data_IF_278962641157
#
_entry.id   IF_278962641157
#
_cell.length_a   1.000
_cell.length_b   1.000
_cell.length_c   1.000
_cell.angle_alpha   90.00
_cell.angle_beta   90.00
_cell.angle_gamma   90.00
#
_symmetry.space_group_name_H-M   'P 1'
#
loop_
_entity.id
_entity.type
_entity.pdbx_description
1 polymer ?
#
# COMPACT_ATOMS: atom_id res chain seq x y z
N UNK A 1 3.54 -4.58 -11.21
CA UNK A 1 5.17 -4.44 -11.47
C UNK A 1 4.95 -6.20 -12.62
N UNK A 2 5.75 -5.32 -13.75
CA UNK A 2 5.99 -6.82 -14.90
C UNK A 2 6.29 -7.85 -13.71
N UNK A 3 6.05 -9.19 -14.28
CA UNK A 3 6.58 -10.41 -13.52
C UNK A 3 6.04 -10.82 -12.53
N UNK A 4 4.91 -10.37 -11.88
CA UNK A 4 4.46 -10.15 -10.67
C UNK A 4 4.34 -11.71 -10.35
N UNK A 5 4.80 -12.44 -9.29
CA UNK A 5 3.95 -13.70 -9.12
C UNK A 5 3.83 -13.38 -7.43
N UNK A 6 2.89 -14.00 -6.92
CA UNK A 6 2.23 -14.18 -5.47
C UNK A 6 3.20 -14.61 -4.48
N UNK A 7 2.68 -13.72 -3.19
CA UNK A 7 3.30 -15.17 -1.79
C UNK A 7 2.81 -13.66 -0.92
N UNK A 8 2.57 -14.55 -0.08
CA UNK A 8 2.73 -15.74 0.09
C UNK A 8 1.10 -16.42 -0.22
N UNK A 9 0.55 -15.96 -0.65
CA UNK A 9 -1.11 -16.66 -1.80
C UNK A 9 -1.53 -15.35 -2.32
N UNK A 10 -2.34 -15.99 -2.90
CA UNK A 10 -2.37 -14.91 -4.37
C UNK A 10 -3.32 -13.72 -3.72
N UNK A 11 -4.45 -14.08 -2.31
CA UNK A 11 -4.66 -13.15 -1.37
C UNK A 11 -4.06 -11.96 -1.05
N UNK A 12 -3.23 -12.11 -1.11
CA UNK A 12 -2.12 -11.00 -0.19
C UNK A 12 -2.42 -10.12 -1.38
N UNK A 13 -2.41 -10.10 -2.75
CA UNK A 13 -2.11 -8.94 -3.45
C UNK A 13 -2.74 -9.29 -4.83
N UNK A 14 -2.64 -10.42 -4.91
CA UNK A 14 -3.36 -10.31 -6.91
C UNK A 14 -4.83 -10.05 -7.09
N UNK A 15 -5.79 -10.29 -6.15
CA UNK A 15 -6.94 -9.91 -5.89
C UNK A 15 -7.16 -8.28 -5.97
N UNK A 16 -6.62 -7.94 -5.16
CA UNK A 16 -6.70 -6.65 -4.89
C UNK A 16 -6.33 -5.46 -6.07
N UNK A 17 -6.11 -5.96 -6.99
CA UNK A 17 -5.04 -5.55 -8.47
C UNK A 17 -6.36 -4.71 -9.13
N UNK A 18 -6.01 -3.51 -9.47
CA UNK A 18 -7.04 -2.46 -10.02
C UNK A 18 -7.65 -1.41 -9.53
N UNK A 19 -8.14 -0.68 -9.92
CA UNK A 19 -8.70 0.85 -10.04
C UNK A 19 -9.18 0.62 -8.69
N UNK A 20 -10.12 -0.13 -7.74
CA UNK A 20 -10.83 -0.62 -6.66
C UNK A 20 -10.12 0.53 -5.00
N UNK A 21 -8.58 -0.05 -5.02
CA UNK A 21 -8.01 0.18 -4.40
C UNK A 21 -6.53 1.29 -4.36
N UNK A 22 -6.28 2.36 -3.66
CA UNK A 22 -5.45 3.26 -3.62
C UNK A 22 -4.26 2.83 -2.61
N UNK A 23 -2.81 2.60 -3.01
CA UNK A 23 -1.72 2.13 -2.32
C UNK A 23 -0.77 3.83 -1.43
N UNK A 24 -0.86 3.44 -0.14
CA UNK A 24 -0.15 3.90 0.62
C UNK A 24 1.32 3.53 1.03
N UNK A 25 2.22 4.54 1.66
CA UNK A 25 3.40 4.12 1.50
C UNK A 25 4.39 4.51 2.76
N UNK A 26 5.29 4.42 2.82
CA UNK A 26 6.11 5.15 4.66
C UNK A 26 5.98 4.52 5.72
N UNK A 27 4.64 3.02 5.70
CA UNK A 27 4.26 3.41 7.19
C UNK A 27 3.40 4.13 8.23
N UNK A 28 3.27 4.05 9.51
CA UNK A 28 2.82 4.89 10.39
C UNK A 28 3.53 4.57 11.57
N UNK A 29 3.03 5.09 12.08
CA UNK A 29 3.52 4.79 13.83
C UNK A 29 3.13 3.90 14.73
N UNK A 30 1.77 3.02 14.16
CA UNK A 30 1.99 1.74 14.66
C UNK A 30 2.21 0.64 13.99
N UNK A 31 3.21 0.73 12.74
CA UNK A 31 3.73 -0.40 12.42
C UNK A 31 4.80 -1.01 13.30
N UNK A 32 5.13 -2.50 12.92
CA UNK A 32 6.71 -2.82 12.72
C UNK A 32 7.65 -2.23 11.84
N UNK A 33 9.02 -2.20 12.05
CA UNK A 33 9.78 -1.87 11.37
C UNK A 33 10.25 -2.74 10.07
N UNK A 34 9.94 -4.25 10.18
CA UNK A 34 10.18 -5.16 9.27
C UNK A 34 9.13 -4.51 8.11
N UNK A 35 8.30 -3.99 8.17
CA UNK A 35 7.20 -3.88 7.21
C UNK A 35 7.35 -1.89 6.70
N UNK A 36 7.94 -1.70 7.33
CA UNK A 36 8.78 -0.30 7.22
C UNK A 36 9.88 0.17 5.88
N UNK A 37 9.32 -0.55 4.72
CA UNK A 37 10.76 -1.00 3.65
C UNK A 37 10.18 0.07 2.42
N UNK A 38 11.14 0.27 1.84
CA UNK A 38 11.03 1.63 0.82
C UNK A 38 9.81 0.76 -0.30
N UNK A 39 10.09 -0.38 -0.57
CA UNK A 39 8.98 -1.19 -1.30
C UNK A 39 7.65 -1.65 -1.25
N UNK A 40 7.56 -1.71 0.29
CA UNK A 40 6.49 -2.05 1.01
C UNK A 40 4.95 -1.50 0.60
N UNK A 41 4.16 -1.80 0.01
CA UNK A 41 2.88 -1.37 -0.86
C UNK A 41 1.88 -1.74 0.29
N UNK A 42 1.06 -0.37 1.24
CA UNK A 42 0.00 -0.88 1.62
C UNK A 42 -1.47 -0.29 1.03
N UNK A 43 -2.27 -0.79 0.89
CA UNK A 43 -3.76 -0.45 0.22
C UNK A 43 -4.61 -0.60 1.06
N UNK A 44 -6.04 -0.26 0.69
CA UNK A 44 -7.26 0.05 0.92
C UNK A 44 -8.22 1.22 -0.13
N UNK A 45 -9.70 0.69 0.31
CA UNK A 45 -10.69 1.79 -0.56
C UNK A 45 -10.92 2.97 -0.18
N UNK A 46 -10.54 4.11 -1.49
CA UNK A 46 -10.42 5.64 -1.05
C UNK A 46 -11.24 5.95 -0.20
N UNK A 47 -12.70 5.55 0.06
CA UNK A 47 -13.42 6.25 1.40
C UNK A 47 -13.22 5.76 2.68
N UNK A 48 -11.77 4.73 3.34
CA UNK A 48 -11.83 4.44 4.41
C UNK A 48 -10.71 5.38 4.86
N UNK A 49 -11.16 5.68 6.56
CA UNK A 49 -10.14 6.79 7.06
C UNK A 49 -10.11 6.33 8.65
N UNK A 50 -10.16 5.13 8.84
CA UNK A 50 -9.76 4.25 10.14
C UNK A 50 -8.67 3.80 10.31
N UNK A 51 -7.86 4.10 9.29
CA UNK A 51 -6.38 3.16 9.54
C UNK A 51 -5.83 4.75 9.43
N UNK A 52 -4.56 5.08 10.32
CA UNK A 52 -3.26 5.77 10.41
C UNK A 52 -2.78 5.83 8.62
N UNK A 53 -3.36 6.99 8.13
CA UNK A 53 -2.64 7.72 7.01
C UNK A 53 -2.75 9.10 6.65
N UNK A 54 -2.02 9.41 5.68
CA UNK A 54 -2.36 11.29 5.78
C UNK A 54 -1.39 11.39 4.38
N UNK A 55 -1.30 12.76 3.87
CA UNK A 55 -0.97 13.26 2.94
C UNK A 55 0.59 13.85 2.70
N UNK A 56 1.14 13.49 1.56
CA UNK A 56 2.38 14.46 1.39
C UNK A 56 2.41 14.90 0.54
N UNK A 57 2.41 16.12 0.21
CA UNK A 57 2.51 16.65 -1.31
C UNK A 57 3.58 16.49 -2.24
N UNK A 58 3.07 16.51 -3.17
CA UNK A 58 4.07 16.55 -4.88
C UNK A 58 3.88 17.43 -5.74
N UNK A 59 4.93 18.21 -6.20
CA UNK A 59 4.44 19.47 -7.18
C UNK A 59 5.83 18.96 -8.61
N UNK A 60 4.64 19.35 -9.99
CA UNK A 60 6.05 19.09 -10.76
C UNK A 60 7.38 19.60 -10.40
N UNK A 61 8.27 19.30 -11.08
CA UNK A 61 9.89 19.46 -11.62
C UNK A 61 10.32 20.98 -11.67
#
# INVERSE_FOLDING_TARGET
YPGFVAFPYREYSDVFFGPGHKVLRGGSFAVDQVACRGTFRNWDLPVRRQIFSGFRTARDA
#
